data_IF_445841737365
#
_entry.id   IF_445841737365
#
_cell.length_a   1.000
_cell.length_b   1.000
_cell.length_c   1.000
_cell.angle_alpha   90.00
_cell.angle_beta   90.00
_cell.angle_gamma   90.00
#
_symmetry.space_group_name_H-M   'P 1'
#
loop_
_entity.id
_entity.type
_entity.pdbx_description
1 polymer ?
#
# COMPACT_ATOMS: atom_id res chain seq x y z
N UNK A 1 30.38 -4.12 -22.27
CA UNK A 1 28.82 -3.90 -22.18
C UNK A 1 28.90 -3.50 -20.12
N UNK A 2 28.80 -2.43 -20.24
CA UNK A 2 28.17 -1.41 -18.93
C UNK A 2 27.17 -1.99 -18.41
N UNK A 3 27.91 -2.58 -16.43
CA UNK A 3 26.43 -2.99 -15.89
C UNK A 3 25.67 -1.68 -16.02
N UNK A 4 24.38 -1.73 -16.11
CA UNK A 4 23.24 -0.64 -15.74
C UNK A 4 22.94 -1.29 -14.38
N UNK A 5 23.61 -0.58 -13.37
CA UNK A 5 23.19 -0.40 -11.97
C UNK A 5 21.98 0.15 -11.99
N UNK A 6 20.68 -0.54 -11.51
CA UNK A 6 19.41 -1.28 -11.45
C UNK A 6 19.52 0.10 -10.17
N UNK A 7 18.96 1.16 -10.07
CA UNK A 7 18.87 1.79 -8.84
C UNK A 7 17.79 1.33 -7.76
N UNK A 8 17.92 0.10 -7.41
CA UNK A 8 16.77 -0.30 -6.23
C UNK A 8 16.31 1.17 -5.19
N UNK A 9 15.31 1.58 -5.27
CA UNK A 9 14.93 2.39 -4.00
C UNK A 9 14.98 1.59 -3.25
N UNK A 10 15.31 2.47 -1.89
CA UNK A 10 15.67 2.35 -0.37
C UNK A 10 14.45 2.86 0.72
N UNK A 11 13.75 1.85 1.22
CA UNK A 11 12.80 1.95 2.37
C UNK A 11 12.69 3.71 3.05
N UNK A 12 11.86 3.91 3.41
CA UNK A 12 12.00 5.15 4.03
C UNK A 12 13.05 5.02 5.71
N UNK A 13 13.16 5.86 5.79
CA UNK A 13 14.49 5.92 7.72
C UNK A 13 14.02 6.11 8.34
N UNK A 14 12.34 6.29 8.50
CA UNK A 14 11.16 6.31 9.86
C UNK A 14 9.81 5.63 9.37
N UNK A 15 9.04 5.40 10.15
CA UNK A 15 8.09 4.92 10.04
C UNK A 15 6.98 6.29 9.93
N UNK A 16 5.76 6.44 9.07
CA UNK A 16 5.08 7.68 8.93
C UNK A 16 3.49 7.54 8.50
N UNK A 17 2.79 8.27 9.61
CA UNK A 17 1.58 8.45 8.97
C UNK A 17 0.93 8.34 7.19
N UNK A 18 0.76 7.67 6.73
CA UNK A 18 0.08 7.62 5.60
C UNK A 18 1.10 7.33 4.26
N UNK A 19 2.42 7.17 4.90
CA UNK A 19 3.51 6.63 3.86
C UNK A 19 3.68 4.88 4.36
N UNK A 20 3.69 4.53 3.24
CA UNK A 20 3.39 2.87 2.75
C UNK A 20 4.19 2.51 1.30
N UNK A 21 4.95 1.07 1.54
CA UNK A 21 5.69 1.19 0.29
C UNK A 21 4.81 -0.39 -0.39
N UNK A 22 4.51 0.14 -1.78
CA UNK A 22 3.35 -0.44 -2.66
C UNK A 22 4.47 -1.14 -3.21
N UNK A 23 4.48 -2.18 -4.40
CA UNK A 23 5.11 -2.50 -5.23
C UNK A 23 4.72 -2.81 -6.83
N UNK A 24 5.94 -2.96 -7.56
CA UNK A 24 5.63 -3.04 -8.94
C UNK A 24 6.50 -3.70 -9.95
N UNK A 25 6.16 -4.28 -10.79
CA UNK A 25 7.07 -4.99 -11.89
C UNK A 25 7.11 -4.67 -12.92
N UNK A 26 7.59 -4.86 -13.97
CA UNK A 26 8.19 -4.09 -15.22
C UNK A 26 7.89 -5.28 -15.88
N UNK A 27 7.90 -4.64 -17.66
CA UNK A 27 7.59 -6.09 -18.63
C UNK A 27 9.28 -6.35 -19.10
N UNK A 28 10.02 -5.72 -18.40
CA UNK A 28 11.52 -5.83 -18.59
C UNK A 28 12.11 -6.75 -17.53
N UNK A 29 11.13 -7.64 -16.69
CA UNK A 29 11.49 -8.32 -15.60
C UNK A 29 12.54 -7.81 -14.53
N UNK A 30 12.29 -6.85 -13.98
CA UNK A 30 12.03 -5.99 -13.25
C UNK A 30 11.57 -5.93 -12.05
N UNK A 31 11.71 -5.46 -10.83
CA UNK A 31 10.64 -4.85 -9.97
C UNK A 31 11.41 -4.04 -8.72
N UNK A 32 10.59 -3.84 -8.02
CA UNK A 32 10.92 -2.68 -6.67
C UNK A 32 9.62 -1.98 -5.89
N UNK A 33 10.34 -1.27 -4.81
CA UNK A 33 9.30 -0.42 -4.08
C UNK A 33 8.68 0.41 -4.88
N UNK A 34 7.10 1.36 -5.06
CA UNK A 34 6.63 2.31 -5.09
C UNK A 34 6.47 2.86 -3.79
N UNK A 35 6.87 4.09 -3.21
CA UNK A 35 6.56 4.47 -1.92
C UNK A 35 5.47 5.57 -2.29
N UNK A 36 4.24 5.59 -1.63
CA UNK A 36 3.19 6.05 -1.73
C UNK A 36 2.74 7.06 -0.63
N UNK A 37 3.08 8.12 -0.66
CA UNK A 37 2.16 9.18 0.42
C UNK A 37 1.23 9.93 0.45
N UNK A 38 0.48 9.74 1.22
CA UNK A 38 -0.81 10.41 1.62
C UNK A 38 -0.56 12.14 2.95
N UNK A 39 -1.11 12.84 2.32
CA UNK A 39 -1.36 14.07 3.55
C UNK A 39 -2.11 14.48 3.29
N UNK A 40 -2.33 15.64 4.50
CA UNK A 40 -3.73 16.91 4.17
C UNK A 40 -3.66 17.26 3.38
N UNK A 41 -4.62 18.02 2.76
CA UNK A 41 -4.80 18.72 1.69
C UNK A 41 -5.63 20.37 2.45
N UNK A 42 -4.52 21.21 2.46
CA UNK A 42 -5.41 22.59 3.30
C UNK A 42 -5.00 23.72 2.09
N UNK A 43 -6.21 24.51 1.95
CA UNK A 43 -6.63 25.14 0.64
C UNK A 43 -7.55 26.52 1.14
N UNK A 44 -7.90 26.55 2.54
CA UNK A 44 -8.80 27.25 3.11
C UNK A 44 -10.33 27.25 3.23
N UNK A 45 -11.34 27.42 3.60
CA UNK A 45 -12.69 27.26 4.49
C UNK A 45 -13.62 26.54 3.15
N UNK A 46 -13.46 27.54 1.76
CA UNK A 46 -14.64 26.81 0.93
C UNK A 46 -14.37 26.28 -0.04
N UNK A 47 -13.40 25.32 -0.04
CA UNK A 47 -12.97 24.29 -0.90
C UNK A 47 -13.82 22.93 -0.44
N UNK A 48 -14.32 22.14 -1.66
CA UNK A 48 -15.26 21.12 -1.59
C UNK A 48 -13.50 19.67 -1.41
N UNK A 49 -14.37 19.08 -0.60
CA UNK A 49 -13.10 17.46 -0.27
C UNK A 49 -12.77 16.96 -1.69
N UNK A 50 -11.66 16.87 -1.73
CA UNK A 50 -11.20 16.21 -3.24
C UNK A 50 -9.71 15.59 -2.33
N UNK A 51 -9.54 14.43 -3.19
CA UNK A 51 -8.51 13.27 -4.00
C UNK A 51 -7.86 13.84 -4.61
N UNK A 52 -6.41 14.66 -4.36
CA UNK A 52 -5.59 15.64 -5.48
C UNK A 52 -4.28 14.36 -5.62
N UNK A 53 -4.48 13.75 -6.71
CA UNK A 53 -3.53 13.00 -7.65
C UNK A 53 -1.67 13.37 -8.10
N UNK A 54 -1.21 13.25 -7.84
CA UNK A 54 0.45 13.57 -8.36
C UNK A 54 1.11 11.98 -8.05
N UNK A 55 2.31 12.28 -9.23
CA UNK A 55 3.26 11.58 -9.34
C UNK A 55 3.64 10.61 -10.76
N UNK A 56 2.50 11.17 -11.59
CA UNK A 56 2.23 10.25 -13.36
C UNK A 56 1.44 9.20 -12.83
N UNK A 57 0.61 8.94 -12.02
CA UNK A 57 -0.52 8.17 -12.31
C UNK A 57 -1.35 8.11 -13.19
N UNK A 58 -1.50 6.86 -14.03
CA UNK A 58 -2.07 6.40 -14.94
C UNK A 58 -3.60 6.26 -14.80
N UNK A 59 -4.55 5.94 -15.74
CA UNK A 59 -5.87 5.84 -15.50
C UNK A 59 -6.23 5.09 -14.43
N UNK A 60 -5.71 3.05 -14.80
CA UNK A 60 -6.36 2.09 -13.80
C UNK A 60 -5.70 2.47 -12.40
N UNK A 61 -4.42 3.41 -12.48
CA UNK A 61 -3.98 3.09 -10.58
C UNK A 61 -4.79 4.60 -10.20
N UNK A 62 -4.98 5.54 -11.01
CA UNK A 62 -5.89 6.36 -10.43
C UNK A 62 -7.32 5.97 -10.10
N UNK A 63 -8.07 5.51 -10.39
CA UNK A 63 -9.34 4.16 -10.26
C UNK A 63 -8.94 3.24 -8.99
N UNK A 64 -7.78 3.09 -8.95
CA UNK A 64 -7.37 2.01 -7.45
C UNK A 64 -7.51 3.11 -6.58
N UNK A 65 -7.32 4.10 -6.59
CA UNK A 65 -6.41 5.04 -5.56
C UNK A 65 -8.37 5.00 -4.75
N UNK A 66 -9.09 5.63 -5.90
CA UNK A 66 -10.60 6.49 -5.83
C UNK A 66 -11.73 5.19 -5.26
N UNK A 67 -11.47 4.16 -5.37
CA UNK A 67 -12.07 2.46 -4.56
C UNK A 67 -11.38 2.60 -3.45
N UNK A 68 -9.45 2.70 -3.41
CA UNK A 68 -9.02 2.50 -2.29
C UNK A 68 -9.70 3.60 -0.93
N UNK A 69 -9.72 4.40 -1.46
CA UNK A 69 -10.40 5.40 -0.41
C UNK A 69 -11.93 5.35 -0.14
N UNK A 70 -13.13 4.83 -1.46
CA UNK A 70 -14.20 4.32 -0.66
C UNK A 70 -14.18 2.91 -0.08
N UNK A 71 -13.56 2.36 -0.09
CA UNK A 71 -13.22 1.14 1.10
C UNK A 71 -12.75 1.50 1.95
N UNK A 72 -11.45 2.23 2.28
CA UNK A 72 -11.12 2.36 3.81
C UNK A 72 -11.79 3.31 4.88
N UNK A 73 -13.07 4.52 3.79
CA UNK A 73 -13.95 4.99 4.94
C UNK A 73 -14.96 4.37 4.94
N UNK A 74 -15.27 3.06 4.46
CA UNK A 74 -16.55 2.32 4.49
C UNK A 74 -16.82 1.36 5.70
N UNK A 75 -14.71 1.42 5.66
CA UNK A 75 -14.31 0.34 7.41
C UNK A 75 -14.47 1.42 8.49
N UNK A 76 -14.48 2.66 8.35
CA UNK A 76 -14.57 3.57 10.04
C UNK A 76 -16.37 3.43 10.32
N UNK A 77 -15.91 3.45 11.31
CA UNK A 77 -17.55 3.98 12.37
C UNK A 77 -18.08 5.45 11.77
N UNK A 78 -19.45 5.75 12.13
CA UNK A 78 -19.98 7.00 12.02
C UNK A 78 -18.94 8.06 12.38
N UNK A 79 -18.28 7.77 13.68
CA UNK A 79 -17.84 8.98 14.52
C UNK A 79 -16.31 9.07 13.97
N UNK A 80 -15.88 7.49 13.60
CA UNK A 80 -14.53 8.27 12.47
C UNK A 80 -14.93 8.37 11.44
N UNK A 81 -15.50 8.75 10.66
CA UNK A 81 -16.01 9.62 9.96
C UNK A 81 -15.67 11.14 10.19
N UNK A 82 -16.53 11.28 10.68
CA UNK A 82 -16.83 12.84 11.16
C UNK A 82 -15.62 13.34 11.56
N UNK A 83 -14.73 12.58 12.58
CA UNK A 83 -13.24 12.87 12.59
C UNK A 83 -13.01 13.16 11.82
N UNK A 84 -12.60 12.39 10.79
CA UNK A 84 -11.63 12.19 9.97
C UNK A 84 -12.18 13.35 8.93
N UNK A 85 -13.55 13.95 8.52
CA UNK A 85 -13.62 14.95 7.59
C UNK A 85 -13.51 16.44 8.26
N UNK A 86 -13.75 16.15 9.82
CA UNK A 86 -13.53 17.31 10.48
C UNK A 86 -11.73 17.68 10.36
N UNK A 87 -10.80 16.95 10.25
CA UNK A 87 -9.29 16.51 10.63
C UNK A 87 -8.69 17.26 9.03
N UNK A 88 -9.52 16.93 8.49
CA UNK A 88 -9.14 16.97 6.50
C UNK A 88 -9.91 17.78 5.66
N UNK A 89 -10.80 19.07 6.04
CA UNK A 89 -12.06 18.98 4.83
C UNK A 89 -11.94 19.51 3.61
N UNK A 90 -10.52 19.90 3.56
CA UNK A 90 -10.51 19.79 2.03
C UNK A 90 -9.78 18.93 1.46
N UNK A 91 -9.34 17.63 1.44
CA UNK A 91 -9.10 16.63 1.02
C UNK A 91 -7.76 16.14 1.39
N UNK A 92 -7.02 14.78 0.80
CA UNK A 92 -6.01 14.52 0.85
C UNK A 92 -4.93 14.79 -0.72
N UNK A 93 -3.82 15.02 -0.16
CA UNK A 93 -3.01 14.49 -1.45
C UNK A 93 -2.47 13.21 -1.32
N UNK A 94 -2.16 12.82 -2.79
CA UNK A 94 -2.07 11.25 -2.97
C UNK A 94 -0.95 11.42 -3.92
N UNK A 95 0.69 11.44 -3.10
CA UNK A 95 1.62 11.08 -4.27
C UNK A 95 2.73 10.06 -4.72
N UNK A 96 2.80 10.18 -5.61
CA UNK A 96 3.71 8.38 -5.98
C UNK A 96 5.19 9.23 -6.03
N UNK A 97 6.45 9.40 -6.00
CA UNK A 97 7.66 9.76 -6.01
C UNK A 97 7.85 9.31 -7.59
N UNK A 98 8.83 9.71 -8.36
CA UNK A 98 9.58 10.13 -9.38
C UNK A 98 8.58 10.18 -10.73
N UNK A 99 7.92 11.29 -10.67
CA UNK A 99 6.86 11.67 -11.95
C UNK A 99 7.61 11.18 -13.15
N UNK A 100 8.45 11.11 -13.32
CA UNK A 100 8.71 11.59 -14.38
C UNK A 100 8.93 9.58 -15.41
N UNK A 101 8.80 8.66 -14.12
CA UNK A 101 8.21 7.30 -14.56
C UNK A 101 6.67 7.23 -14.73
N UNK A 102 5.92 6.71 -15.69
CA UNK A 102 4.31 6.48 -15.33
C UNK A 102 4.26 5.14 -14.84
N UNK A 103 3.35 5.38 -13.84
CA UNK A 103 2.93 4.23 -13.12
C UNK A 103 1.74 3.92 -13.19
N UNK A 104 0.99 2.91 -13.31
CA UNK A 104 -0.59 1.95 -13.85
C UNK A 104 -0.47 0.85 -13.33
N UNK A 105 -1.93 0.00 -13.01
CA UNK A 105 -2.18 -1.01 -12.71
C UNK A 105 -3.10 -1.05 -11.27
N UNK A 106 -3.76 -2.08 -11.14
CA UNK A 106 -4.91 -1.71 -9.95
C UNK A 106 -4.06 -3.00 -8.63
N UNK A 107 -2.93 -2.92 -8.47
CA UNK A 107 -2.19 -3.77 -7.72
C UNK A 107 -1.90 -3.42 -6.55
N UNK A 108 -1.52 -1.79 -6.32
CA UNK A 108 -1.48 -1.00 -5.19
C UNK A 108 -2.71 -0.76 -4.40
N UNK A 109 -3.82 -1.27 -5.00
CA UNK A 109 -5.10 -1.01 -4.21
C UNK A 109 -4.84 -1.62 -2.64
N UNK A 110 -4.25 -2.70 -2.00
CA UNK A 110 -4.31 -2.76 -0.85
C UNK A 110 -3.26 -1.81 -0.19
N UNK A 111 -2.22 -1.43 -0.95
CA UNK A 111 -1.38 -0.40 -0.13
C UNK A 111 -2.20 0.76 0.10
N UNK A 112 -2.52 1.49 -1.18
CA UNK A 112 -3.63 3.07 -0.93
C UNK A 112 -4.50 2.71 0.08
N UNK A 113 -5.02 1.70 0.21
CA UNK A 113 -6.04 1.46 1.03
C UNK A 113 -5.34 1.54 2.57
N UNK A 114 -4.17 0.76 3.37
CA UNK A 114 -3.93 0.93 3.97
C UNK A 114 -3.08 2.47 4.55
N UNK A 115 -2.62 2.93 3.44
CA UNK A 115 -2.54 4.39 3.77
C UNK A 115 -3.49 5.63 4.36
N UNK A 116 -4.58 5.09 3.65
CA UNK A 116 -5.48 5.94 4.00
C UNK A 116 -6.20 5.52 5.71
N UNK A 117 -6.03 4.30 5.78
CA UNK A 117 -6.15 4.11 7.23
C UNK A 117 -5.18 4.31 8.07
N UNK A 118 -4.01 4.81 7.85
CA UNK A 118 -3.13 5.44 8.59
C UNK A 118 -3.73 6.53 8.76
N UNK A 119 -3.91 7.19 7.86
CA UNK A 119 -4.17 8.83 7.82
C UNK A 119 -5.21 9.13 9.02
N UNK A 120 -6.61 7.93 8.70
CA UNK A 120 -7.89 8.30 8.91
C UNK A 120 -7.78 7.92 10.67
N UNK A 121 -7.35 6.69 11.26
CA UNK A 121 -6.78 6.32 12.54
C UNK A 121 -5.72 6.88 13.07
N UNK A 122 -4.79 8.20 12.35
CA UNK A 122 -3.73 8.83 13.02
C UNK A 122 -2.39 7.92 13.00
N UNK A 123 -2.43 6.60 12.62
CA UNK A 123 -1.41 5.46 13.17
C UNK A 123 -0.26 5.38 11.77
N UNK A 124 1.07 5.79 12.54
CA UNK A 124 1.79 5.34 11.19
C UNK A 124 2.25 4.08 11.03
N UNK A 125 2.98 3.86 9.74
CA UNK A 125 2.72 2.31 8.98
C UNK A 125 4.20 1.89 9.21
N UNK A 126 4.65 1.02 9.64
CA UNK A 126 5.96 -0.05 9.37
C UNK A 126 6.99 0.46 8.20
N UNK A 127 7.54 1.26 8.22
CA UNK A 127 8.54 0.92 7.03
C UNK A 127 8.97 -0.08 6.39
N UNK A 128 9.32 -1.23 7.04
CA UNK A 128 10.03 -2.43 7.19
C UNK A 128 9.56 -3.30 6.11
N UNK A 129 8.01 -2.84 5.85
CA UNK A 129 6.82 -3.27 5.20
C UNK A 129 6.45 -2.95 3.41
N UNK A 130 5.91 -4.07 2.91
CA UNK A 130 5.54 -3.58 1.26
C UNK A 130 4.47 -4.50 0.93
N UNK A 131 3.16 -3.91 0.39
CA UNK A 131 2.18 -4.85 0.12
C UNK A 131 2.05 -4.82 -1.61
N UNK A 132 1.39 -5.41 -1.91
CA UNK A 132 0.98 -5.98 -3.29
C UNK A 132 -0.51 -6.40 -3.34
N UNK A 133 -1.72 -6.11 -3.98
CA UNK A 133 -2.88 -7.15 -3.94
C UNK A 133 -3.78 -5.56 -4.47
N UNK A 134 -4.52 -6.25 -5.19
CA UNK A 134 -5.86 -5.70 -5.68
C UNK A 134 -6.64 -5.68 -4.81
N UNK A 135 -7.90 -5.07 -4.55
CA UNK A 135 -9.18 -5.15 -3.98
C UNK A 135 -10.17 -4.71 -4.44
N UNK A 136 -11.31 -5.07 -3.42
CA UNK A 136 -12.91 -4.93 -4.49
C UNK A 136 -12.92 -4.21 -2.95
N UNK A 137 -14.18 -3.20 -3.58
CA UNK A 137 -14.96 -2.73 -2.37
C UNK A 137 -15.02 -2.68 -1.00
N UNK A 138 -14.98 -4.21 -1.00
CA UNK A 138 -15.09 -4.61 0.44
C UNK A 138 -14.05 -4.87 1.21
N UNK A 139 -12.82 -4.17 0.58
CA UNK A 139 -11.73 -4.94 1.39
C UNK A 139 -10.80 -5.93 0.84
N UNK A 140 -11.97 -7.30 0.08
CA UNK A 140 -11.13 -8.24 0.09
C UNK A 140 -9.79 -8.05 -0.82
N UNK A 141 -9.08 -9.02 -1.08
CA UNK A 141 -7.76 -8.79 -1.73
C UNK A 141 -7.98 -9.85 -2.69
N UNK A 142 -7.29 -9.74 -3.86
CA UNK A 142 -7.39 -10.53 -4.87
C UNK A 142 -5.52 -10.81 -5.65
N UNK A 143 -5.55 -11.60 -6.36
CA UNK A 143 -4.70 -12.59 -6.83
C UNK A 143 -3.46 -11.32 -7.44
N UNK A 144 -2.47 -11.07 -8.03
CA UNK A 144 -1.64 -9.87 -8.78
C UNK A 144 -0.96 -10.77 -9.44
N UNK A 145 -0.40 -10.09 -10.39
CA UNK A 145 0.85 -10.96 -11.57
C UNK A 145 2.18 -10.18 -10.43
N UNK A 146 3.51 -10.82 -11.49
CA UNK A 146 4.85 -10.09 -11.85
C UNK A 146 5.27 -10.28 -10.34
N UNK A 147 4.75 -10.89 -9.33
CA UNK A 147 5.02 -11.47 -7.73
C UNK A 147 7.04 -12.06 -7.42
N UNK A 148 7.45 -12.90 -8.45
CA UNK A 148 9.08 -12.70 -8.55
C UNK A 148 9.52 -11.57 -8.34
N UNK A 149 9.54 -10.57 -9.66
CA UNK A 149 10.07 -9.59 -9.09
C UNK A 149 9.75 -8.18 -8.62
N UNK A 150 8.61 -8.29 -8.23
CA UNK A 150 7.87 -7.91 -7.05
C UNK A 150 8.47 -7.81 -5.86
N UNK A 151 8.89 -9.51 -5.03
CA UNK A 151 9.48 -9.97 -4.09
C UNK A 151 10.89 -9.54 -4.09
N UNK A 152 11.76 -10.18 -5.29
CA UNK A 152 13.03 -9.62 -5.24
C UNK A 152 13.58 -8.50 -5.04
N UNK A 153 12.80 -7.38 -5.74
CA UNK A 153 12.81 -5.87 -5.71
C UNK A 153 12.90 -5.42 -4.63
N UNK A 154 11.71 -5.69 -3.89
CA UNK A 154 11.27 -5.51 -2.35
C UNK A 154 12.38 -5.55 -1.47
N UNK A 155 12.95 -6.83 -1.44
CA UNK A 155 14.22 -7.25 -0.19
C UNK A 155 15.15 -6.93 -0.57
N UNK A 156 15.51 -6.35 -1.99
CA UNK A 156 17.00 -5.86 -2.38
C UNK A 156 16.74 -4.08 -1.72
N UNK A 157 15.39 -3.60 -1.93
CA UNK A 157 15.47 -2.30 -1.35
C UNK A 157 15.28 -2.28 -0.10
N UNK A 158 15.46 -2.86 1.32
CA UNK A 158 15.41 -3.17 2.35
C UNK A 158 14.06 -3.19 3.19
N UNK A 159 13.12 -4.24 2.15
CA UNK A 159 11.77 -4.71 3.07
C UNK A 159 11.99 -5.70 3.40
N UNK A 160 11.36 -6.15 4.55
CA UNK A 160 11.80 -7.10 5.58
C UNK A 160 10.55 -8.14 5.17
N UNK A 161 9.36 -7.49 5.13
CA UNK A 161 7.96 -8.27 5.35
C UNK A 161 7.12 -7.63 4.09
N UNK A 162 6.63 -8.62 3.60
CA UNK A 162 5.80 -8.69 2.47
C UNK A 162 4.72 -8.80 2.51
N UNK A 163 3.25 -8.04 2.55
CA UNK A 163 2.28 -8.79 2.05
C UNK A 163 1.54 -9.00 0.57
N UNK A 164 0.88 -10.54 0.61
CA UNK A 164 0.73 -10.49 -0.79
C UNK A 164 -0.98 -11.52 -0.91
N UNK A 165 -1.68 -11.21 -2.03
CA UNK A 165 -3.03 -11.76 -2.11
C UNK A 165 -2.55 -13.48 -1.12
N UNK A 166 -3.75 -14.10 -0.82
CA UNK A 166 -3.24 -15.46 -0.21
C UNK A 166 -3.40 -16.28 -1.45
N UNK A 167 -4.01 -15.65 -2.84
CA UNK A 167 -4.01 -16.43 -3.89
C UNK A 167 -2.53 -16.67 -4.60
N UNK A 168 -1.73 -16.17 -4.04
CA UNK A 168 -0.28 -16.19 -4.58
C UNK A 168 0.20 -16.77 -4.30
N UNK A 169 -0.18 -17.38 -3.04
CA UNK A 169 1.13 -18.74 -2.17
C UNK A 169 1.90 -19.62 -3.03
N UNK A 170 1.05 -20.40 -4.33
CA UNK A 170 1.36 -20.92 -4.75
C UNK A 170 2.60 -20.29 -5.85
N UNK A 171 2.65 -19.15 -5.59
CA UNK A 171 3.95 -18.28 -6.81
C UNK A 171 5.06 -18.25 -6.15
N UNK A 172 4.87 -17.47 -4.60
CA UNK A 172 5.62 -18.08 -3.47
C UNK A 172 6.72 -19.44 -3.23
N UNK A 173 5.63 -20.26 -3.25
CA UNK A 173 6.40 -21.51 -3.35
C UNK A 173 7.13 -22.28 -4.35
N UNK A 174 6.56 -21.77 -5.08
CA UNK A 174 7.88 -21.49 -6.79
C UNK A 174 9.39 -20.79 -6.67
N UNK A 175 8.98 -19.55 -5.97
CA UNK A 175 10.02 -18.77 -5.99
C UNK A 175 11.03 -19.47 -4.93
N UNK A 176 10.49 -19.32 -3.74
CA UNK A 176 11.28 -20.01 -3.17
C UNK A 176 12.33 -21.66 -3.10
N UNK A 177 11.69 -22.24 -4.43
CA UNK A 177 12.20 -23.26 -4.78
C UNK A 177 13.51 -23.09 -5.94
N UNK A 178 13.00 -21.54 -6.52
CA UNK A 178 13.87 -21.31 -7.66
C UNK A 178 15.35 -20.13 -7.16
N UNK A 179 14.71 -19.53 -5.93
CA UNK A 179 15.61 -18.57 -5.66
C UNK A 179 15.68 -18.48 -3.96
N UNK A 180 15.94 -19.81 -3.55
CA UNK A 180 16.29 -19.43 -1.91
C UNK A 180 16.65 -18.75 -1.50
N UNK A 181 18.32 -18.38 -1.68
CA UNK A 181 18.87 -16.95 -1.43
C UNK A 181 18.07 -15.45 -0.91
N UNK A 182 17.04 -15.68 -1.56
CA UNK A 182 16.12 -14.79 -0.84
C UNK A 182 15.07 -14.40 0.27
N UNK A 183 14.96 -15.64 0.66
CA UNK A 183 14.07 -16.03 1.87
C UNK A 183 14.99 -16.37 2.87
N UNK A 184 15.39 -15.61 3.76
CA UNK A 184 16.23 -15.78 5.51
C UNK A 184 15.49 -15.61 6.15
N UNK A 185 15.56 -15.92 7.55
CA UNK A 185 15.01 -14.96 8.79
C UNK A 185 14.33 -13.72 8.62
N UNK A 186 14.99 -12.87 8.29
CA UNK A 186 14.72 -11.22 7.99
C UNK A 186 13.13 -11.06 6.95
N UNK A 187 13.36 -12.03 6.08
CA UNK A 187 12.94 -11.75 4.40
C UNK A 187 11.41 -12.47 4.90
N UNK A 188 10.25 -12.19 5.12
CA UNK A 188 8.92 -12.91 5.31
C UNK A 188 7.68 -12.56 4.57
N UNK A 189 7.18 -13.29 3.25
CA UNK A 189 5.79 -12.86 2.93
C UNK A 189 4.83 -13.31 3.90
N UNK A 190 4.04 -12.70 4.17
CA UNK A 190 2.68 -12.86 4.44
C UNK A 190 1.44 -12.91 4.12
N UNK A 191 0.56 -13.96 3.63
CA UNK A 191 -0.64 -13.99 3.03
C UNK A 191 -1.80 -13.80 3.72
N UNK A 192 -2.73 -12.55 2.73
CA UNK A 192 -3.75 -11.64 3.40
C UNK A 192 -5.20 -12.31 2.26
N UNK A 193 -6.22 -12.39 2.56
CA UNK A 193 -7.69 -12.26 2.12
C UNK A 193 -8.05 -11.02 2.14
N UNK A 194 -7.95 -10.04 3.18
CA UNK A 194 -8.45 -8.98 3.98
C UNK A 194 -7.91 -7.73 4.02
N UNK A 195 -8.01 -6.52 3.42
CA UNK A 195 -7.00 -5.42 4.23
C UNK A 195 -6.74 -5.00 5.43
N UNK A 196 -7.97 -5.58 6.42
CA UNK A 196 -7.86 -5.78 7.88
C UNK A 196 -6.67 -6.55 8.05
N UNK A 197 -6.14 -7.46 7.53
CA UNK A 197 -5.37 -8.26 7.99
C UNK A 197 -4.38 -7.92 8.06
N UNK A 198 -3.76 -6.99 7.17
CA UNK A 198 -2.52 -5.81 6.96
C UNK A 198 -2.99 -5.08 8.23
N UNK A 199 -3.53 -3.77 8.19
CA UNK A 199 -3.90 -3.05 9.35
C UNK A 199 -2.88 -3.35 10.58
N UNK A 200 -3.86 -4.51 11.06
CA UNK A 200 -3.49 -5.32 12.31
C UNK A 200 -2.50 -4.91 12.39
N UNK A 201 -1.29 -5.84 11.59
CA UNK A 201 0.34 -6.29 11.52
C UNK A 201 0.92 -5.20 11.40
N UNK A 202 0.66 -3.85 10.58
CA UNK A 202 1.35 -3.19 9.88
C UNK A 202 1.37 -1.44 10.11
N UNK A 203 -0.02 -1.45 11.23
CA UNK A 203 -0.21 0.26 11.85
C UNK A 203 0.18 -0.22 13.08
N UNK A 204 1.24 0.71 13.48
CA UNK A 204 1.92 0.95 15.02
C UNK A 204 0.84 1.29 15.95
N UNK A 205 0.39 0.95 16.90
CA UNK A 205 -0.18 1.43 17.71
C UNK A 205 -2.31 0.94 17.70
N UNK A 206 -2.61 -0.80 16.96
CA UNK A 206 -3.47 -0.79 16.27
C UNK A 206 -4.44 -1.03 17.48
N UNK A 207 -4.05 -1.11 18.63
CA UNK A 207 -5.01 -1.06 20.36
C UNK A 207 -5.90 -0.37 20.17
N UNK A 208 -5.27 0.90 19.29
CA UNK A 208 -6.63 2.35 19.35
C UNK A 208 -7.57 2.16 18.39
N UNK A 209 -8.12 1.06 17.49
CA UNK A 209 -8.95 1.00 16.53
C UNK A 209 -10.32 1.47 16.92
N UNK A 210 -10.27 2.15 17.94
CA UNK A 210 -11.33 2.77 18.35
C UNK A 210 -12.93 3.10 17.13
N UNK A 211 -12.30 3.33 15.93
CA UNK A 211 -13.09 4.52 14.87
C UNK A 211 -13.67 3.43 13.74
N UNK A 212 -13.24 2.03 13.54
CA UNK A 212 -13.56 0.57 13.20
C UNK A 212 -14.56 0.22 13.37
N UNK A 213 -15.43 -0.15 12.17
CA UNK A 213 -16.31 -1.16 11.81
C UNK A 213 -15.76 -2.25 12.82
N UNK A 214 -16.22 -2.91 13.67
CA UNK A 214 -15.83 -4.51 14.00
C UNK A 214 -16.61 -5.30 12.97
N UNK A 215 -15.88 -6.18 12.28
CA UNK A 215 -15.81 -6.95 11.37
C UNK A 215 -16.59 -7.98 12.36
N UNK A 216 -18.01 -8.39 12.21
CA UNK A 216 -18.17 -9.43 12.47
C UNK A 216 -17.78 -10.21 11.95
N UNK A 217 -16.72 -11.31 12.15
CA UNK A 217 -16.81 -12.72 11.79
C UNK A 217 -17.70 -13.52 11.78
N UNK A 218 -18.66 -13.34 10.99
CA UNK A 218 -19.58 -14.46 10.39
C UNK A 218 -18.78 -15.98 10.08
#
# INVERSE_FOLDING_TARGET
MGDTKVNYKSIHSKDIIGVVNGLYATSMCSGGIVPIQLTGYHVGKTQKFILKLTGNQKKIMKESVFYSFTTAINLLTNEGKEEFFKKYPNGIHIHTPEAATPKDGPSAGVAFTLAFLSIMLDLKISREIALTGEIDLYGNVTKIGGVKYKVQGAFKAGVKTIFLPNENKDDIDKIKKELPEIFDDQHVCLFIDHVLDVAEKALLGWDNKKYLIQSNKN
#
